data_IF_359664322502
#
_entry.id   IF_359664322502
#
_cell.length_a   1.000
_cell.length_b   1.000
_cell.length_c   1.000
_cell.angle_alpha   90.00
_cell.angle_beta   90.00
_cell.angle_gamma   90.00
#
_symmetry.space_group_name_H-M   'P 1'
#
loop_
_entity.id
_entity.type
_entity.pdbx_description
1 polymer ?
#
# COMPACT_ATOMS: atom_id res chain seq x y z
N UNK A 1 -7.68 18.73 15.55
CA UNK A 1 -6.81 19.04 14.94
C UNK A 1 -6.84 18.67 13.22
N UNK A 2 -6.53 19.49 12.32
CA UNK A 2 -6.83 19.17 10.60
C UNK A 2 -5.78 17.60 10.50
N UNK A 3 -6.68 16.69 9.96
CA UNK A 3 -6.49 15.10 9.72
C UNK A 3 -4.68 14.79 8.88
N UNK A 4 -4.20 16.16 7.97
CA UNK A 4 -2.96 16.30 7.36
C UNK A 4 -1.85 16.18 8.84
N UNK A 5 -2.43 17.50 9.55
CA UNK A 5 -1.36 17.75 10.78
C UNK A 5 -1.29 16.55 11.87
N UNK A 6 -2.35 15.82 11.80
CA UNK A 6 -2.21 14.53 12.89
C UNK A 6 -1.74 13.60 12.23
N UNK A 7 -1.25 12.93 11.08
CA UNK A 7 -0.79 12.51 9.74
C UNK A 7 0.80 13.09 9.94
N UNK A 8 1.26 14.25 10.09
CA UNK A 8 2.34 14.75 9.52
C UNK A 8 3.02 14.79 11.33
N UNK A 9 2.27 14.85 12.36
CA UNK A 9 2.71 14.64 13.65
C UNK A 9 2.83 13.00 14.34
N UNK A 10 2.31 11.96 13.74
CA UNK A 10 2.59 10.68 13.56
C UNK A 10 3.40 10.51 13.00
N UNK A 11 3.68 10.45 11.76
CA UNK A 11 5.53 9.92 10.51
C UNK A 11 6.49 10.99 11.79
N UNK A 12 6.07 12.30 12.18
CA UNK A 12 7.40 12.62 13.16
C UNK A 12 7.36 12.40 14.65
N UNK A 13 7.37 11.07 14.65
CA UNK A 13 7.17 10.92 16.37
C UNK A 13 6.90 11.38 17.17
N UNK A 14 5.67 12.29 17.11
CA UNK A 14 5.06 13.42 18.28
C UNK A 14 3.57 12.55 18.15
N UNK A 15 3.14 13.19 19.40
CA UNK A 15 1.24 12.70 19.98
C UNK A 15 0.95 14.34 19.31
N UNK A 16 -0.45 13.86 18.76
CA UNK A 16 -1.65 14.93 18.32
C UNK A 16 -2.52 14.74 19.07
N UNK A 17 -3.73 15.11 18.72
CA UNK A 17 -4.97 15.04 19.72
C UNK A 17 -5.30 13.69 20.12
N UNK A 18 -4.45 13.03 18.61
CA UNK A 18 -4.77 11.43 18.81
C UNK A 18 -4.24 10.92 17.84
N UNK A 19 -4.18 9.36 17.45
CA UNK A 19 -3.62 8.73 16.41
C UNK A 19 -4.51 8.86 15.19
N UNK A 20 -3.67 9.40 13.89
CA UNK A 20 -4.78 8.90 12.53
C UNK A 20 -5.57 7.73 12.59
N UNK A 21 -6.06 8.14 11.28
CA UNK A 21 -7.36 6.23 10.91
C UNK A 21 -7.05 6.63 9.37
N UNK A 22 -6.83 5.85 8.77
CA UNK A 22 -7.11 5.07 7.55
C UNK A 22 -6.80 3.18 7.23
N UNK A 23 -7.71 2.77 6.05
CA UNK A 23 -7.88 1.75 6.03
C UNK A 23 -8.46 1.57 4.66
N UNK A 24 -8.60 0.08 4.17
CA UNK A 24 -8.48 -0.24 2.78
C UNK A 24 -9.91 -1.44 2.93
N UNK A 25 -10.78 -1.19 3.30
CA UNK A 25 -12.16 -2.21 2.63
C UNK A 25 -11.97 -2.93 0.89
N UNK A 26 -12.17 -3.61 0.83
CA UNK A 26 -12.24 -4.56 -0.37
C UNK A 26 -13.45 -3.59 -0.70
N UNK A 27 -14.06 -3.39 -2.26
CA UNK A 27 -15.16 -3.47 -2.68
C UNK A 27 -16.43 -4.40 -2.76
N UNK A 28 -15.91 -5.41 -2.43
CA UNK A 28 -16.87 -6.62 -1.93
C UNK A 28 -17.71 -6.11 -0.35
N UNK A 29 -16.35 -5.52 0.85
CA UNK A 29 -16.65 -5.33 1.74
C UNK A 29 -17.65 -4.18 1.69
N UNK A 30 -17.45 -3.05 0.76
CA UNK A 30 -17.89 -1.76 0.74
C UNK A 30 -19.33 -1.90 0.46
N UNK A 31 -19.91 -2.61 -0.94
CA UNK A 31 -21.07 -3.17 -1.47
C UNK A 31 -22.12 -3.74 -0.13
N UNK A 32 -20.83 -4.80 0.24
CA UNK A 32 -22.08 -5.52 1.78
C UNK A 32 -21.93 -4.09 2.69
N UNK A 33 -21.42 -3.73 2.60
CA UNK A 33 -21.74 -2.37 3.92
C UNK A 33 -22.99 -1.45 3.30
N UNK A 34 -22.68 -1.34 2.33
CA UNK A 34 -24.38 -0.27 1.59
C UNK A 34 -25.53 -1.17 1.97
N UNK A 35 -25.63 -2.58 2.13
CA UNK A 35 -26.98 -3.29 2.27
C UNK A 35 -26.89 -3.43 3.62
N UNK A 36 -25.59 -2.69 4.92
CA UNK A 36 -25.85 -3.00 5.77
C UNK A 36 -26.01 -1.41 6.55
N UNK A 37 -26.41 -0.85 5.84
CA UNK A 37 -26.46 1.14 6.29
C UNK A 37 -25.87 1.93 5.97
N UNK A 38 -24.35 1.49 5.10
CA UNK A 38 -23.87 2.53 4.68
C UNK A 38 -24.59 3.52 4.13
N UNK A 39 -24.51 4.86 4.21
CA UNK A 39 -25.34 6.04 3.21
C UNK A 39 -24.92 6.10 2.07
N UNK A 40 -25.99 5.91 1.12
CA UNK A 40 -25.37 5.80 -0.41
C UNK A 40 -25.29 7.28 -0.93
N UNK A 41 -24.44 7.52 -1.84
CA UNK A 41 -23.89 8.23 -2.00
C UNK A 41 -22.59 8.66 -1.05
N UNK A 42 -22.08 7.90 -0.03
CA UNK A 42 -21.05 8.25 0.96
C UNK A 42 -19.68 7.40 0.57
N UNK A 43 -18.61 7.65 0.55
CA UNK A 43 -17.49 6.62 0.70
C UNK A 43 -17.43 6.36 1.99
N UNK A 44 -16.92 4.94 2.33
CA UNK A 44 -16.75 4.26 3.80
C UNK A 44 -15.59 4.92 4.09
N UNK A 45 -14.69 5.94 2.95
CA UNK A 45 -13.54 6.97 3.57
C UNK A 45 -14.58 7.99 4.48
N UNK A 46 -15.44 8.59 3.99
CA UNK A 46 -16.26 9.48 4.45
C UNK A 46 -16.93 9.20 5.76
N UNK A 47 -17.23 8.60 5.29
CA UNK A 47 -18.27 7.69 6.88
C UNK A 47 -17.20 7.61 7.67
N UNK A 48 -16.26 6.77 7.47
CA UNK A 48 -15.06 6.65 8.86
C UNK A 48 -13.99 7.33 8.99
N UNK A 49 -14.36 8.81 8.46
CA UNK A 49 -13.46 9.47 8.35
C UNK A 49 -12.32 9.46 8.14
N UNK A 50 -11.87 8.58 7.57
CA UNK A 50 -9.68 8.04 6.74
C UNK A 50 -9.38 9.89 6.68
N UNK A 51 -7.98 9.34 7.04
CA UNK A 51 -6.90 10.75 6.82
C UNK A 51 -5.90 10.92 5.94
N UNK A 52 -6.10 10.13 5.55
CA UNK A 52 -5.32 9.73 3.80
C UNK A 52 -6.30 9.91 2.58
N UNK A 53 -5.53 10.37 1.59
CA UNK A 53 -5.67 10.32 0.23
C UNK A 53 -4.65 10.52 -0.71
N UNK A 54 -4.58 9.31 -1.73
CA UNK A 54 -3.93 8.84 -2.51
C UNK A 54 -3.83 9.21 -4.05
N UNK A 55 -3.24 9.52 -4.43
CA UNK A 55 -2.88 9.68 -5.91
C UNK A 55 -1.86 9.11 -6.75
N UNK A 56 -1.98 8.72 -7.80
CA UNK A 56 -0.79 7.80 -8.67
C UNK A 56 -1.03 8.03 -10.08
N UNK A 57 0.16 7.92 -10.39
CA UNK A 57 -0.21 7.19 -12.70
C UNK A 57 -0.14 5.59 -12.50
N UNK A 58 -0.57 5.54 -13.73
CA UNK A 58 -0.34 3.75 -14.62
C UNK A 58 0.93 4.22 -14.48
N UNK A 59 2.06 3.46 -13.76
CA UNK A 59 2.82 3.02 -14.49
C UNK A 59 3.21 1.41 -15.13
N UNK A 60 2.12 1.16 -15.23
CA UNK A 60 2.10 0.16 -16.22
C UNK A 60 3.03 0.31 -17.42
N UNK A 61 2.94 -0.71 -18.89
CA UNK A 61 3.51 -0.61 -19.80
C UNK A 61 2.32 -0.44 -20.69
N UNK A 62 1.22 -0.13 -20.30
CA UNK A 62 -0.07 0.53 -21.24
C UNK A 62 -0.31 -0.09 -21.92
N UNK A 63 -0.57 -1.64 -21.90
CA UNK A 63 -1.20 -3.10 -22.85
C UNK A 63 -2.58 -2.36 -23.20
N UNK A 64 -2.93 -2.65 -24.21
CA UNK A 64 -4.44 -2.58 -24.63
C UNK A 64 -5.14 -3.57 -23.81
N UNK A 65 -6.20 -3.22 -22.92
CA UNK A 65 -7.14 -4.30 -21.97
C UNK A 65 -8.24 -4.90 -22.99
N UNK A 66 -8.21 -6.00 -23.31
CA UNK A 66 -9.01 -6.46 -23.79
C UNK A 66 -9.40 -7.81 -23.10
N UNK A 67 -10.84 -8.30 -23.09
CA UNK A 67 -11.51 -8.83 -22.40
C UNK A 67 -11.47 -10.57 -23.66
N UNK A 68 -10.62 -11.68 -22.60
CA UNK A 68 -10.47 -13.07 -23.92
C UNK A 68 -11.62 -13.73 -23.79
N UNK A 69 -12.69 -13.53 -22.42
CA UNK A 69 -13.68 -14.86 -22.20
C UNK A 69 -14.45 -14.30 -21.18
N UNK A 70 -15.92 -13.98 -21.18
CA UNK A 70 -16.50 -13.37 -20.12
C UNK A 70 -17.60 -14.99 -20.07
N UNK A 71 -17.80 -15.15 -19.24
CA UNK A 71 -19.42 -16.10 -18.68
C UNK A 71 -19.98 -15.70 -17.49
N UNK A 72 -20.88 -16.30 -16.67
CA UNK A 72 -21.40 -15.85 -15.49
C UNK A 72 -21.05 -15.27 -14.58
N UNK A 73 -19.85 -16.63 -14.09
CA UNK A 73 -18.51 -16.58 -13.03
C UNK A 73 -17.55 -16.05 -13.01
N UNK A 74 -16.91 -16.08 -14.21
CA UNK A 74 -15.76 -15.71 -14.70
C UNK A 74 -15.65 -14.29 -15.83
N UNK A 75 -14.10 -13.83 -15.96
CA UNK A 75 -14.21 -12.98 -16.91
C UNK A 75 -12.56 -13.17 -17.04
N UNK A 76 -11.95 -13.59 -18.01
CA UNK A 76 -10.84 -13.73 -18.51
C UNK A 76 -10.27 -12.59 -19.33
N UNK A 77 -9.39 -11.36 -19.06
CA UNK A 77 -8.64 -10.40 -19.66
C UNK A 77 -7.44 -10.47 -19.45
N UNK A 78 -6.61 -9.64 -20.79
CA UNK A 78 -5.27 -9.02 -21.27
C UNK A 78 -5.44 -7.63 -20.10
N UNK A 79 -4.69 -7.83 -19.21
CA UNK A 79 -4.69 -5.98 -18.50
C UNK A 79 -3.66 -5.38 -18.95
N UNK A 80 -3.41 -3.88 -18.30
CA UNK A 80 -2.51 -2.77 -18.76
C UNK A 80 -1.10 -3.17 -18.53
N UNK A 81 -0.69 -4.56 -17.61
CA UNK A 81 0.66 -5.16 -17.41
C UNK A 81 0.81 -5.89 -18.92
N UNK A 82 -0.06 -6.82 -19.41
CA UNK A 82 0.24 -7.00 -20.27
C UNK A 82 -0.12 -8.94 -20.24
N UNK A 83 -0.28 -9.17 -19.08
CA UNK A 83 -0.64 -10.63 -18.54
C UNK A 83 -2.47 -10.92 -18.27
N UNK A 84 -2.31 -12.04 -18.68
CA UNK A 84 -3.91 -12.40 -18.67
C UNK A 84 -4.26 -13.32 -17.42
N UNK A 85 -5.25 -12.84 -17.09
CA UNK A 85 -5.74 -13.02 -15.72
C UNK A 85 -7.32 -13.87 -15.60
N UNK A 86 -7.92 -14.56 -15.07
CA UNK A 86 -8.92 -14.90 -14.64
C UNK A 86 -9.52 -14.64 -13.09
N UNK A 87 -10.78 -13.75 -13.21
CA UNK A 87 -11.72 -13.50 -12.13
C UNK A 87 -12.71 -13.90 -11.97
N UNK A 88 -12.70 -13.64 -10.97
CA UNK A 88 -14.48 -14.13 -10.39
C UNK A 88 -14.94 -12.58 -10.75
N UNK A 89 -16.65 -13.12 -11.22
CA UNK A 89 -17.34 -11.57 -11.77
C UNK A 89 -17.95 -10.32 -10.85
N UNK A 90 -17.35 -10.73 -9.11
CA UNK A 90 -17.49 -9.40 -8.46
C UNK A 90 -16.30 -9.37 -7.71
N UNK A 91 -15.12 -9.70 -8.37
CA UNK A 91 -13.75 -8.91 -7.82
C UNK A 91 -12.85 -9.70 -6.23
N UNK A 92 -13.67 -10.46 -6.04
CA UNK A 92 -13.85 -10.85 -4.37
C UNK A 92 -12.62 -11.67 -3.41
N UNK A 93 -11.99 -12.35 -4.71
CA UNK A 93 -10.68 -12.67 -5.06
C UNK A 93 -9.59 -12.30 -5.40
N UNK A 94 -8.34 -12.65 -5.34
CA UNK A 94 -7.22 -12.80 -6.08
C UNK A 94 -7.34 -13.22 -7.25
N UNK A 95 -6.95 -12.75 -8.65
CA UNK A 95 -7.11 -13.19 -9.47
C UNK A 95 -5.97 -14.40 -9.86
N UNK A 96 -6.52 -15.51 -11.10
CA UNK A 96 -5.98 -16.40 -11.12
C UNK A 96 -5.02 -16.14 -12.20
N UNK A 97 -3.65 -16.53 -12.19
CA UNK A 97 -2.73 -16.52 -13.24
C UNK A 97 -2.60 -16.74 -14.12
N UNK A 98 -2.94 -16.79 -15.64
CA UNK A 98 -2.65 -17.65 -17.12
C UNK A 98 -1.39 -17.00 -17.73
N UNK A 99 -1.20 -15.99 -18.17
CA UNK A 99 0.19 -15.58 -18.69
C UNK A 99 1.12 -14.50 -18.76
N UNK A 100 2.09 -14.30 -19.01
CA UNK A 100 2.85 -12.93 -18.46
C UNK A 100 3.81 -12.66 -19.88
N UNK A 101 3.39 -11.08 -19.75
CA UNK A 101 4.23 -10.62 -21.32
C UNK A 101 5.34 -10.63 -21.33
N UNK A 102 6.29 -11.08 -20.00
CA UNK A 102 8.08 -11.09 -20.35
C UNK A 102 8.67 -12.27 -19.91
N UNK A 103 8.78 -13.61 -20.73
CA UNK A 103 9.50 -14.75 -20.77
C UNK A 103 10.85 -14.40 -20.51
N UNK A 104 11.71 -13.41 -21.05
CA UNK A 104 13.12 -12.97 -21.50
C UNK A 104 13.36 -12.13 -21.34
N UNK A 105 14.61 -11.69 -21.67
CA UNK A 105 15.34 -10.44 -22.04
C UNK A 105 14.80 -9.70 -22.98
N UNK A 106 14.40 -10.52 -24.40
CA UNK A 106 14.01 -9.77 -25.14
C UNK A 106 12.61 -9.62 -25.55
N UNK A 107 11.98 -9.97 -24.69
CA UNK A 107 10.39 -9.70 -24.57
C UNK A 107 10.88 -8.35 -23.29
N UNK A 108 11.70 -8.16 -22.61
CA UNK A 108 12.03 -6.67 -21.80
C UNK A 108 12.12 -6.06 -22.68
N UNK A 109 13.39 -6.13 -23.35
CA UNK A 109 13.83 -4.92 -24.41
C UNK A 109 12.35 -4.40 -25.35
N UNK A 110 11.58 -4.93 -25.53
CA UNK A 110 10.62 -4.73 -26.10
C UNK A 110 9.48 -3.62 -25.90
N UNK A 111 9.29 -4.44 -24.53
CA UNK A 111 8.53 -3.50 -23.41
C UNK A 111 8.96 -2.68 -22.25
N UNK A 112 10.27 -2.13 -22.17
CA UNK A 112 11.05 -1.19 -21.45
C UNK A 112 10.82 -0.32 -22.17
N UNK A 113 11.21 0.13 -23.29
CA UNK A 113 10.76 1.50 -23.76
C UNK A 113 9.39 1.91 -23.52
N UNK A 114 8.26 1.12 -23.63
CA UNK A 114 7.25 1.80 -23.10
C UNK A 114 6.84 2.29 -21.88
N UNK A 115 7.78 1.82 -20.72
CA UNK A 115 7.87 2.31 -19.38
C UNK A 115 8.05 3.63 -19.46
N UNK A 116 7.78 4.59 -20.27
CA UNK A 116 8.19 6.45 -20.17
C UNK A 116 7.16 7.08 -19.43
N UNK A 117 7.99 8.01 -19.20
CA UNK A 117 6.87 9.13 -18.29
C UNK A 117 5.96 9.79 -19.67
N UNK A 118 4.48 10.25 -19.66
CA UNK A 118 3.81 10.33 -20.48
C UNK A 118 2.40 11.09 -20.05
N UNK A 119 1.83 11.94 -20.41
CA UNK A 119 0.06 12.77 -19.83
C UNK A 119 -0.89 11.57 -19.74
N UNK A 120 -0.59 10.75 -20.63
CA UNK A 120 -1.77 9.34 -20.95
C UNK A 120 -1.40 8.75 -19.44
N UNK A 121 -0.83 8.87 -18.60
CA UNK A 121 -0.57 7.97 -17.54
C UNK A 121 -1.36 8.20 -16.47
N UNK A 122 -2.16 9.86 -16.62
CA UNK A 122 -3.07 10.37 -15.56
C UNK A 122 -3.89 10.71 -16.13
N UNK A 123 -5.23 10.44 -15.39
CA UNK A 123 -6.54 10.76 -15.53
C UNK A 123 -6.85 12.55 -15.11
N UNK A 124 -5.64 13.14 -15.53
CA UNK A 124 -6.09 14.81 -15.52
C UNK A 124 -7.57 15.03 -14.69
N UNK A 125 -8.50 14.89 -15.49
CA UNK A 125 -9.34 15.70 -14.99
C UNK A 125 -9.95 15.06 -13.43
N UNK A 126 -10.29 13.79 -13.68
CA UNK A 126 -10.93 12.96 -12.44
C UNK A 126 -9.87 13.14 -11.29
N UNK A 127 -8.42 12.96 -11.36
CA UNK A 127 -7.53 13.13 -10.19
C UNK A 127 -7.27 14.13 -9.78
N UNK A 128 -7.54 15.68 -10.55
CA UNK A 128 -7.13 16.92 -10.39
C UNK A 128 -8.30 17.67 -9.38
N UNK A 129 -9.93 16.79 -9.53
CA UNK A 129 -10.93 17.48 -9.21
C UNK A 129 -11.04 16.38 -7.82
N UNK A 130 -10.38 15.49 -7.73
CA UNK A 130 -10.33 14.67 -6.63
C UNK A 130 -9.63 15.47 -6.07
N UNK A 131 -8.46 15.86 -6.12
CA UNK A 131 -7.30 16.35 -5.23
C UNK A 131 -7.65 17.32 -4.87
N UNK A 132 -8.27 18.38 -5.47
CA UNK A 132 -8.74 19.78 -4.82
C UNK A 132 -9.57 19.45 -3.85
N UNK A 133 -10.77 18.70 -4.04
CA UNK A 133 -11.55 17.90 -3.25
C UNK A 133 -11.39 17.42 -1.85
N UNK A 134 -10.10 16.49 -1.78
CA UNK A 134 -9.44 16.17 -0.88
C UNK A 134 -8.04 16.76 0.04
N UNK A 135 -7.88 17.87 -0.77
CA UNK A 135 -6.74 19.16 -0.05
C UNK A 135 -7.50 19.79 0.46
N UNK A 136 -8.89 20.26 -0.23
CA UNK A 136 -9.61 21.23 0.86
C UNK A 136 -10.04 20.74 1.85
N UNK A 137 -10.18 19.39 2.31
CA UNK A 137 -10.89 18.84 3.16
C UNK A 137 -9.92 18.78 4.84
N UNK A 138 -8.02 19.32 3.96
CA UNK A 138 -7.09 19.43 5.22
C UNK A 138 -6.84 17.53 5.24
N UNK A 139 -6.87 16.49 4.04
CA UNK A 139 -6.66 15.30 4.47
C UNK A 139 -4.88 15.38 3.88
N UNK A 140 -4.61 14.29 4.32
CA UNK A 140 -3.21 14.32 4.04
C UNK A 140 -2.87 13.54 2.73
N UNK A 141 -2.43 13.95 1.37
CA UNK A 141 -2.42 13.53 0.44
C UNK A 141 -1.15 13.10 -0.11
N UNK A 142 -1.29 11.78 -0.51
CA UNK A 142 0.34 10.95 -1.21
C UNK A 142 0.22 10.78 -2.53
N UNK A 143 1.06 11.01 -2.74
CA UNK A 143 1.90 9.77 -4.33
C UNK A 143 1.76 8.86 -4.20
N UNK A 144 0.78 8.28 -5.14
CA UNK A 144 1.01 6.65 -4.41
C UNK A 144 1.54 5.96 -6.30
N UNK A 145 2.70 5.22 -5.77
CA UNK A 145 3.49 3.92 -7.27
C UNK A 145 3.66 3.12 -6.39
N UNK A 146 3.35 1.96 -7.07
CA UNK A 146 4.06 0.04 -6.68
C UNK A 146 5.67 0.41 -7.59
N UNK A 147 6.87 -0.36 -7.03
CA UNK A 147 7.67 -0.44 -7.15
C UNK A 147 8.84 -1.77 -7.01
N UNK A 148 9.51 -1.88 -7.59
CA UNK A 148 10.66 -3.09 -7.23
C UNK A 148 9.78 -4.48 -7.47
N UNK A 149 10.26 -5.33 -7.23
CA UNK A 149 10.05 -6.72 -6.83
C UNK A 149 8.86 -6.96 -7.14
N UNK A 150 7.78 -6.47 -6.88
CA UNK A 150 6.10 -6.63 -6.93
C UNK A 150 5.49 -6.48 -7.97
N UNK A 151 5.79 -4.81 -8.08
CA UNK A 151 5.41 -4.57 -9.51
C UNK A 151 5.91 -5.60 -10.83
N UNK A 152 7.46 -5.72 -10.72
CA UNK A 152 7.71 -6.48 -12.08
C UNK A 152 7.43 -7.56 -11.89
N UNK A 153 6.88 -8.79 -10.63
CA UNK A 153 6.35 -9.59 -10.71
C UNK A 153 5.01 -9.55 -11.84
N UNK A 154 4.27 -8.90 -12.08
CA UNK A 154 3.12 -8.47 -12.72
C UNK A 154 3.92 -8.62 -13.94
N UNK A 155 4.70 -8.48 -14.29
CA UNK A 155 5.30 -8.74 -15.72
C UNK A 155 6.06 -9.91 -16.25
N UNK A 156 6.68 -10.57 -14.75
CA UNK A 156 7.62 -12.22 -15.45
C UNK A 156 6.98 -12.84 -14.09
N UNK A 157 6.80 -13.89 -14.48
CA UNK A 157 5.99 -14.69 -13.23
C UNK A 157 7.37 -14.97 -12.00
N UNK A 158 6.54 -14.80 -11.15
CA UNK A 158 7.44 -14.64 -9.77
C UNK A 158 8.33 -16.21 -9.71
N UNK A 159 8.03 -17.15 -10.49
CA UNK A 159 8.58 -18.41 -10.07
C UNK A 159 10.15 -17.68 -10.99
N UNK A 160 10.12 -17.40 -12.29
CA UNK A 160 11.01 -16.95 -13.03
C UNK A 160 11.46 -15.90 -12.43
N UNK A 161 10.81 -14.85 -12.46
CA UNK A 161 12.00 -13.48 -11.44
C UNK A 161 12.85 -14.00 -10.24
N UNK A 162 12.38 -15.15 -9.43
CA UNK A 162 13.19 -15.48 -8.31
C UNK A 162 14.34 -16.11 -8.42
N UNK A 163 14.05 -17.22 -10.31
CA UNK A 163 15.20 -17.42 -10.40
C UNK A 163 16.45 -16.47 -11.01
N UNK A 164 15.64 -15.33 -11.94
CA UNK A 164 16.37 -14.13 -12.16
C UNK A 164 17.04 -13.29 -11.37
N UNK A 165 16.52 -13.39 -9.83
CA UNK A 165 16.68 -12.86 -8.72
C UNK A 165 18.60 -13.33 -8.65
N UNK A 166 18.45 -14.56 -8.58
CA UNK A 166 20.13 -15.61 -8.24
C UNK A 166 20.92 -15.50 -9.81
N UNK A 167 20.00 -15.72 -10.98
CA UNK A 167 21.35 -16.23 -11.99
C UNK A 167 21.38 -14.97 -12.84
N UNK A 168 20.50 -13.67 -12.97
CA UNK A 168 20.62 -12.58 -13.82
C UNK A 168 20.30 -11.56 -13.47
N UNK A 169 20.88 -11.00 -12.11
CA UNK A 169 21.29 -9.83 -11.08
C UNK A 169 20.92 -8.66 -11.81
N UNK A 170 22.05 -9.01 -12.77
CA UNK A 170 21.71 -7.26 -14.07
C UNK A 170 20.32 -6.67 -14.61
N UNK A 171 20.05 -8.09 -15.06
CA UNK A 171 18.71 -8.05 -15.70
C UNK A 171 17.27 -7.47 -15.12
N UNK A 172 17.70 -7.77 -13.42
CA UNK A 172 16.50 -7.56 -12.33
C UNK A 172 16.48 -6.47 -12.24
N UNK A 173 18.11 -5.95 -11.95
CA UNK A 173 18.17 -4.92 -11.35
C UNK A 173 17.69 -3.73 -12.27
N UNK A 174 18.13 -3.75 -13.59
CA UNK A 174 17.25 -2.67 -14.78
C UNK A 174 16.16 -2.26 -14.76
N UNK A 175 15.49 -3.75 -14.51
CA UNK A 175 14.11 -3.57 -14.17
C UNK A 175 13.54 -2.58 -13.01
N UNK A 176 14.11 -2.50 -12.33
CA UNK A 176 13.55 -1.89 -10.61
C UNK A 176 14.44 0.02 -11.03
N UNK A 177 15.69 0.06 -11.76
CA UNK A 177 16.29 0.92 -11.91
C UNK A 177 15.04 2.08 -13.38
N UNK A 178 14.53 1.12 -13.85
CA UNK A 178 13.49 1.51 -14.82
C UNK A 178 12.23 1.98 -14.28
N UNK A 179 11.51 1.15 -13.39
CA UNK A 179 10.59 1.24 -12.41
C UNK A 179 10.76 2.55 -11.93
N UNK A 180 11.49 2.36 -10.92
CA UNK A 180 11.98 3.40 -9.96
C UNK A 180 11.89 5.26 -10.40
N UNK A 181 12.37 4.88 -11.83
CA UNK A 181 13.18 6.25 -12.76
C UNK A 181 11.80 6.83 -13.14
N UNK A 182 10.83 6.05 -14.05
CA UNK A 182 9.06 6.11 -14.53
C UNK A 182 8.68 6.48 -13.32
N UNK A 183 8.48 6.19 -11.88
CA UNK A 183 7.68 6.70 -10.38
C UNK A 183 7.89 7.97 -10.52
N UNK A 184 9.76 8.37 -10.37
CA UNK A 184 10.32 9.88 -10.40
C UNK A 184 9.52 10.32 -11.07
N UNK A 185 9.58 9.82 -12.56
CA UNK A 185 9.17 11.45 -13.82
C UNK A 185 7.80 11.83 -13.51
N UNK A 186 6.92 10.40 -13.32
CA UNK A 186 5.90 11.01 -13.04
C UNK A 186 5.23 11.66 -12.11
N UNK A 187 6.03 11.23 -10.94
CA UNK A 187 5.66 12.01 -9.40
C UNK A 187 6.13 13.87 -10.06
N UNK A 188 6.80 13.83 -10.63
CA UNK A 188 8.18 15.59 -11.34
C UNK A 188 6.28 15.94 -12.07
N UNK A 189 5.83 15.05 -12.89
CA UNK A 189 4.88 15.66 -14.29
C UNK A 189 3.56 15.95 -13.16
N UNK A 190 3.29 15.33 -12.03
CA UNK A 190 2.02 15.68 -11.18
C UNK A 190 2.10 17.09 -10.72
N UNK A 191 3.18 16.35 -9.99
CA UNK A 191 3.13 18.21 -9.16
C UNK A 191 3.35 19.36 -10.05
N UNK A 192 4.21 18.91 -11.01
CA UNK A 192 4.07 20.39 -12.21
C UNK A 192 2.48 20.77 -12.77
N UNK A 193 1.46 19.60 -12.94
CA UNK A 193 0.59 19.41 -13.11
C UNK A 193 -0.14 20.38 -12.48
N UNK A 194 0.24 20.55 -10.82
CA UNK A 194 -0.98 21.78 -9.76
C UNK A 194 -0.71 20.43 -8.56
N UNK A 195 -0.54 19.07 -8.53
CA UNK A 195 -0.29 18.26 -7.43
C UNK A 195 0.18 18.89 -6.08
N UNK A 196 -0.07 19.12 -5.38
CA UNK A 196 1.03 18.94 -3.78
C UNK A 196 0.30 17.63 -3.18
N UNK A 197 1.99 17.23 -2.93
CA UNK A 197 2.05 15.74 -1.97
C UNK A 197 2.39 16.05 -0.73
N UNK A 198 2.08 15.43 0.12
CA UNK A 198 2.56 15.80 1.47
C UNK A 198 3.34 14.62 1.78
N UNK A 199 3.18 13.18 1.13
CA UNK A 199 4.46 12.03 1.46
C UNK A 199 3.74 11.30 0.08
N UNK A 200 4.64 10.25 0.07
CA UNK A 200 5.14 8.86 -0.83
C UNK A 200 4.28 7.91 -0.46
N UNK A 201 3.56 7.25 -1.08
CA UNK A 201 2.99 5.57 -0.69
C UNK A 201 3.56 4.70 -1.76
N UNK A 202 4.36 4.19 -1.11
CA UNK A 202 5.00 3.03 -2.29
C UNK A 202 4.85 1.95 -1.90
N UNK A 203 4.31 0.75 -2.45
CA UNK A 203 3.98 -0.43 -2.44
C UNK A 203 5.12 -1.46 -2.86
N UNK A 204 5.29 -2.17 -2.20
CA UNK A 204 6.40 -3.68 -2.87
C UNK A 204 6.17 -4.46 -1.79
N UNK A 205 5.56 -5.52 -1.81
CA UNK A 205 5.44 -7.20 -1.45
C UNK A 205 7.01 -7.75 -1.21
N UNK A 206 7.40 -7.98 -0.43
CA UNK A 206 8.86 -8.71 -0.22
C UNK A 206 8.80 -10.11 0.47
N UNK A 207 7.88 -10.42 0.75
CA UNK A 207 7.63 -11.47 1.91
C UNK A 207 6.29 -12.21 1.69
N UNK A 208 6.27 -13.44 2.38
CA UNK A 208 5.29 -14.00 2.13
C UNK A 208 4.71 -14.61 3.70
N UNK A 209 3.77 -15.53 4.23
CA UNK A 209 3.71 -15.82 5.82
C UNK A 209 4.73 -16.42 6.05
N UNK A 210 5.56 -17.27 5.22
CA UNK A 210 7.20 -18.09 6.28
C UNK A 210 7.98 -17.22 6.23
N UNK A 211 8.26 -16.10 5.39
CA UNK A 211 9.55 -15.33 5.10
C UNK A 211 9.82 -14.47 3.69
N UNK A 212 10.79 -14.25 4.09
CA UNK A 212 10.67 -13.06 2.50
C UNK A 212 10.75 -13.89 1.32
N UNK A 213 10.82 -13.65 0.44
CA UNK A 213 10.98 -13.96 -1.15
C UNK A 213 11.97 -14.51 -1.59
N UNK A 214 13.21 -13.90 -1.05
CA UNK A 214 14.44 -14.12 -1.49
C UNK A 214 15.46 -13.66 -0.24
N UNK A 215 16.84 -13.46 -0.06
CA UNK A 215 17.68 -13.76 1.08
C UNK A 215 17.58 -12.04 0.86
N UNK A 216 18.33 -11.73 2.40
CA UNK A 216 18.36 -10.20 2.38
C UNK A 216 19.11 -9.72 2.10
N UNK A 217 20.35 -10.61 1.80
CA UNK A 217 21.85 -10.35 0.93
C UNK A 217 21.25 -10.29 -0.64
N UNK A 218 20.25 -10.59 -1.36
CA UNK A 218 19.82 -9.65 -2.41
C UNK A 218 18.87 -8.86 -2.84
N UNK A 219 18.22 -8.82 -1.82
CA UNK A 219 17.78 -7.34 -1.01
C UNK A 219 18.38 -6.19 -1.33
N UNK A 220 19.73 -6.58 -0.54
CA UNK A 220 20.69 -5.65 -0.28
C UNK A 220 21.37 -5.35 -1.38
N UNK A 221 21.75 -6.19 -2.39
CA UNK A 221 22.61 -6.46 -3.47
C UNK A 221 21.69 -5.32 -5.19
N UNK A 222 20.49 -5.31 -4.99
CA UNK A 222 19.70 -5.38 -5.90
C UNK A 222 18.25 -4.36 -5.86
N UNK A 223 17.51 -4.46 -4.52
CA UNK A 223 16.52 -3.51 -4.39
C UNK A 223 16.97 -2.30 -3.14
N UNK A 224 17.75 -2.66 -2.42
CA UNK A 224 18.15 -1.68 -1.50
C UNK A 224 18.97 -0.09 -1.87
N UNK A 225 19.93 -0.38 -3.12
CA UNK A 225 20.08 1.08 -3.75
C UNK A 225 18.54 1.80 -4.43
N UNK A 226 17.95 0.93 -4.61
CA UNK A 226 16.41 1.59 -5.38
C UNK A 226 15.65 1.82 -4.26
N UNK A 227 15.81 1.21 -3.41
CA UNK A 227 14.49 2.11 -2.33
C UNK A 227 15.48 3.37 -1.81
N UNK A 228 16.59 2.91 -1.59
CA UNK A 228 17.41 4.39 -1.20
C UNK A 228 17.46 6.18 -1.93
N UNK A 229 17.73 5.31 -3.17
CA UNK A 229 17.46 6.12 -4.49
C UNK A 229 15.70 7.46 -4.09
N UNK A 230 14.92 5.95 -4.41
CA UNK A 230 13.50 6.51 -4.06
C UNK A 230 13.23 7.11 -3.30
N UNK A 231 13.93 7.14 -2.11
CA UNK A 231 13.98 7.79 -0.58
C UNK A 231 13.84 9.21 -0.77
N UNK A 232 15.22 9.20 -1.05
CA UNK A 232 16.10 10.54 -1.27
C UNK A 232 15.78 11.11 -2.21
N UNK A 233 14.66 11.21 -3.04
CA UNK A 233 14.06 11.72 -4.28
C UNK A 233 12.91 12.26 -3.27
N UNK A 234 12.08 11.66 -2.65
CA UNK A 234 10.76 12.25 -2.00
C UNK A 234 10.99 12.80 -0.82
N UNK A 235 12.34 12.55 -0.22
CA UNK A 235 12.45 13.32 0.98
C UNK A 235 13.28 14.50 0.51
N UNK A 236 13.68 14.70 -0.70
CA UNK A 236 14.11 15.88 -1.22
C UNK A 236 13.25 16.72 -1.92
N UNK A 237 11.98 16.45 -1.23
CA UNK A 237 10.84 17.25 -1.72
C UNK A 237 9.44 17.65 -0.71
N UNK A 238 10.10 16.82 0.58
CA UNK A 238 9.67 17.40 1.75
C UNK A 238 8.42 16.13 1.62
N UNK A 239 8.38 15.02 0.89
CA UNK A 239 7.50 13.81 1.56
C UNK A 239 7.64 12.74 2.20
N UNK A 240 7.86 12.17 3.32
CA UNK A 240 7.52 11.12 4.19
C UNK A 240 7.34 10.22 3.25
N UNK A 241 8.07 8.54 3.25
CA UNK A 241 7.89 7.65 2.41
C UNK A 241 6.86 6.64 3.38
N UNK A 242 5.49 6.07 2.85
CA UNK A 242 5.14 5.08 4.01
C UNK A 242 5.37 3.97 2.81
N UNK A 243 6.19 2.96 3.37
CA UNK A 243 6.28 1.61 2.30
C UNK A 243 4.97 0.66 3.19
N UNK A 244 4.33 0.50 1.62
CA UNK A 244 3.25 -1.06 1.95
C UNK A 244 4.30 -1.86 1.56
N UNK A 245 3.88 -3.24 2.51
CA UNK A 245 4.77 -4.73 1.98
C UNK A 245 4.38 -5.59 2.85
N UNK A 246 3.28 -6.18 2.02
CA UNK A 246 2.99 -7.39 3.01
C UNK A 246 4.02 -8.86 3.16
N UNK A 247 3.62 -9.18 4.23
CA UNK A 247 4.26 -10.84 4.61
C UNK A 247 5.31 -10.88 5.63
N UNK A 248 5.70 -11.31 6.20
CA UNK A 248 7.00 -11.59 6.71
C UNK A 248 8.19 -10.43 6.82
N UNK A 249 8.01 -9.84 6.72
CA UNK A 249 9.43 -8.90 6.54
C UNK A 249 10.65 -8.10 7.23
N UNK A 250 10.45 -8.87 8.91
CA UNK A 250 11.37 -8.10 9.83
C UNK A 250 12.47 -8.14 9.74
N UNK A 251 13.33 -9.15 8.99
CA UNK A 251 14.83 -9.09 8.32
C UNK A 251 14.91 -7.73 7.35
N UNK A 252 14.33 -7.25 6.67
CA UNK A 252 14.17 -6.02 6.10
C UNK A 252 14.02 -4.47 6.79
N UNK A 253 13.85 -4.67 7.94
CA UNK A 253 13.40 -3.73 8.85
C UNK A 253 14.70 -2.51 8.81
N UNK A 254 15.67 -3.03 9.48
CA UNK A 254 17.06 -2.31 9.41
C UNK A 254 17.38 -1.73 8.03
N UNK A 255 17.17 -2.23 6.67
CA UNK A 255 17.42 -1.69 5.51
C UNK A 255 16.61 -0.47 5.43
N UNK A 256 14.95 -1.05 5.60
CA UNK A 256 14.24 0.31 5.32
C UNK A 256 14.55 1.74 6.05
N UNK A 257 15.15 1.22 7.51
CA UNK A 257 15.42 2.57 8.24
C UNK A 257 16.63 3.33 7.81
N UNK A 258 17.65 2.27 7.16
CA UNK A 258 18.60 3.31 6.78
C UNK A 258 18.59 3.33 5.40
N UNK A 259 17.35 2.99 4.42
CA UNK A 259 17.15 3.86 2.99
C UNK A 259 16.63 4.96 3.39
N UNK A 260 15.28 5.68 4.55
CA UNK A 260 14.67 6.47 5.03
C UNK A 260 12.95 6.38 4.97
N UNK A 261 12.65 5.03 4.93
CA UNK A 261 10.99 4.94 4.82
C UNK A 261 10.90 5.59 5.95
N UNK A 262 9.61 5.99 6.53
CA UNK A 262 9.38 6.52 7.91
C UNK A 262 8.53 6.06 8.48
N UNK A 263 7.18 5.09 7.24
CA UNK A 263 6.48 3.95 7.96
C UNK A 263 6.44 3.04 7.09
N UNK A 264 6.19 1.70 7.69
CA UNK A 264 6.14 0.41 7.57
C UNK A 264 4.67 0.59 7.57
N UNK A 265 3.76 -0.63 6.19
CA UNK A 265 2.34 -0.47 6.47
C UNK A 265 2.31 -1.92 5.90
N UNK A 266 1.46 -3.08 6.07
CA UNK A 266 0.16 -2.99 6.97
C UNK A 266 0.57 -3.81 8.43
N UNK A 267 2.13 -4.49 8.21
CA UNK A 267 2.12 -5.52 9.39
C UNK A 267 1.35 -6.49 9.59
N UNK A 268 1.61 -7.30 8.52
CA UNK A 268 0.79 -8.58 8.50
C UNK A 268 0.87 -9.57 9.73
N UNK A 269 -0.50 -9.48 10.98
CA UNK A 269 -0.51 -10.17 11.98
C UNK A 269 -0.24 -12.14 11.94
N UNK A 270 -0.89 -12.35 11.11
CA UNK A 270 -0.52 -14.16 10.32
C UNK A 270 0.46 -14.42 10.22
N UNK A 271 1.38 -13.59 9.44
CA UNK A 271 3.17 -13.47 9.11
C UNK A 271 3.77 -13.06 10.24
N UNK A 272 3.35 -12.93 11.49
CA UNK A 272 4.23 -12.66 12.56
C UNK A 272 4.89 -11.62 12.64
N UNK A 273 4.00 -10.51 12.17
CA UNK A 273 4.64 -9.03 12.31
C UNK A 273 4.01 -8.36 13.26
N UNK A 274 4.42 -8.71 14.49
CA UNK A 274 3.88 -8.10 16.04
C UNK A 274 4.07 -6.48 15.97
N UNK A 275 3.02 -5.89 16.45
CA UNK A 275 3.11 -4.88 16.27
C UNK A 275 4.02 -4.07 18.00
N UNK A 276 3.40 -4.61 19.04
CA UNK A 276 4.30 -3.95 20.11
C UNK A 276 5.82 -4.49 19.99
N UNK A 277 6.00 -5.79 19.50
CA UNK A 277 7.64 -6.14 19.56
C UNK A 277 8.36 -5.03 18.80
N UNK A 278 7.53 -4.72 17.48
CA UNK A 278 8.54 -4.11 16.28
C UNK A 278 8.05 -2.66 16.99
N UNK A 279 7.30 -2.22 17.45
CA UNK A 279 7.29 -0.53 18.29
C UNK A 279 8.47 -0.55 19.74
N UNK A 280 8.55 -1.33 20.37
CA UNK A 280 9.76 -1.60 21.69
C UNK A 280 10.70 -1.62 21.09
N UNK A 281 11.10 -2.39 19.62
CA UNK A 281 12.50 -2.31 18.91
C UNK A 281 12.81 -1.38 18.16
N UNK A 282 12.32 -0.64 17.09
CA UNK A 282 12.20 0.22 16.24
C UNK A 282 11.21 1.99 16.49
N UNK A 283 10.30 1.21 17.24
CA UNK A 283 9.58 2.74 17.47
C UNK A 283 9.84 4.23 17.50
N UNK A 284 11.29 4.00 17.88
CA UNK A 284 12.03 5.68 17.59
C UNK A 284 12.85 5.78 15.98
N UNK A 285 12.65 5.05 15.21
CA UNK A 285 13.13 5.34 14.18
C UNK A 285 12.21 5.19 13.01
N UNK A 286 11.15 4.43 13.27
CA UNK A 286 10.64 4.31 12.11
C UNK A 286 8.82 4.43 12.86
N UNK A 287 7.61 4.67 12.01
CA UNK A 287 6.51 5.08 12.22
C UNK A 287 5.56 3.67 11.99
N UNK A 288 4.67 3.23 12.09
CA UNK A 288 4.07 1.88 12.05
C UNK A 288 2.90 2.20 10.88
N UNK A 289 1.95 1.21 10.34
CA UNK A 289 0.62 1.44 9.81
C UNK A 289 0.11 0.60 9.92
N UNK A 290 -0.84 -0.22 10.94
CA UNK A 290 -1.56 -1.02 10.67
C UNK A 290 -1.55 -2.14 12.46
N UNK A 291 -1.20 -3.38 11.73
CA UNK A 291 -1.00 -4.70 12.88
C UNK A 291 -2.28 -5.02 13.54
N UNK A 292 -3.65 -4.88 13.53
CA UNK A 292 -4.79 -4.87 14.14
C UNK A 292 -5.33 -6.18 13.10
N UNK A 293 -5.48 -7.80 13.95
CA UNK A 293 -5.25 -8.69 12.87
C UNK A 293 -7.33 -8.89 12.49
N UNK A 294 -7.25 -8.21 11.02
CA UNK A 294 -8.22 -8.00 10.74
C UNK A 294 -9.66 -9.53 10.41
N UNK A 295 -8.75 -10.92 11.00
CA UNK A 295 -9.22 -11.99 10.93
C UNK A 295 -10.55 -12.12 12.45
N UNK A 296 -10.18 -11.42 13.54
CA UNK A 296 -10.34 -11.07 15.05
C UNK A 296 -12.21 -9.88 14.22
N UNK A 297 -12.08 -9.55 13.64
CA UNK A 297 -12.72 -8.18 12.79
C UNK A 297 -13.65 -9.01 12.20
N UNK A 298 -13.60 -10.41 12.02
CA UNK A 298 -15.01 -11.23 11.01
C UNK A 298 -15.68 -12.01 12.38
N UNK A 299 -15.32 -12.19 13.43
CA UNK A 299 -15.76 -12.34 14.59
C UNK A 299 -17.21 -12.11 15.37
N UNK A 300 -17.85 -13.13 15.27
CA UNK A 300 -19.28 -12.72 16.11
C UNK A 300 -19.17 -12.08 17.63
N UNK A 301 -18.38 -12.52 18.08
CA UNK A 301 -17.82 -12.06 19.48
C UNK A 301 -16.92 -11.09 19.29
N UNK A 302 -17.19 -9.90 19.81
CA UNK A 302 -16.55 -8.46 19.76
C UNK A 302 -15.49 -8.58 20.97
N UNK A 303 -15.49 -9.45 22.09
CA UNK A 303 -14.51 -9.17 23.19
C UNK A 303 -12.71 -9.06 23.06
N UNK A 304 -12.27 -10.43 21.32
CA UNK A 304 -11.30 -10.55 20.95
C UNK A 304 -10.56 -9.34 20.38
N UNK A 305 -11.38 -9.03 19.46
CA UNK A 305 -11.07 -7.57 18.70
C UNK A 305 -10.92 -6.13 19.68
N UNK A 306 -11.66 -6.01 20.94
CA UNK A 306 -11.66 -5.32 21.63
C UNK A 306 -10.38 -5.22 22.04
N UNK A 307 -10.40 -6.64 23.22
CA UNK A 307 -8.95 -6.81 23.67
C UNK A 307 -7.78 -6.34 22.97
N UNK A 308 -7.56 -6.85 21.34
CA UNK A 308 -6.67 -6.69 20.63
C UNK A 308 -6.01 -5.12 20.17
N UNK A 309 -7.52 -4.05 20.25
CA UNK A 309 -7.15 -2.47 19.89
C UNK A 309 -6.95 -2.46 21.05
N UNK A 310 -7.82 -2.62 22.16
CA UNK A 310 -7.20 -1.57 23.62
C UNK A 310 -5.57 -1.99 23.60
N UNK A 311 -5.37 -3.37 23.11
CA UNK A 311 -3.86 -3.87 23.96
C UNK A 311 -2.80 -3.07 23.18
N UNK A 312 -2.99 -2.86 21.71
CA UNK A 312 -2.45 -2.79 20.52
C UNK A 312 -2.42 -1.39 20.51
N UNK A 313 -3.09 -0.54 20.39
CA UNK A 313 -3.17 0.89 20.64
C UNK A 313 -2.78 1.64 21.67
N UNK A 314 -2.79 1.29 22.84
CA UNK A 314 -2.09 1.81 23.93
C UNK A 314 -0.84 1.69 24.06
N UNK A 315 -0.11 0.43 23.32
CA UNK A 315 1.15 0.74 23.33
C UNK A 315 1.86 1.76 21.96
N UNK A 316 1.02 1.26 21.12
CA UNK A 316 1.56 1.77 19.93
C UNK A 316 1.48 3.04 19.59
N UNK A 317 0.41 3.70 20.52
CA UNK A 317 0.22 5.25 20.26
C UNK A 317 1.62 5.79 20.82
N UNK A 318 1.80 5.39 21.98
CA UNK A 318 2.98 6.04 23.18
C UNK A 318 4.12 7.03 21.95
N UNK A 319 4.16 8.35 22.69
CA UNK A 319 5.45 8.83 22.03
C UNK A 319 4.92 9.24 20.19
N UNK A 320 3.92 8.92 19.70
CA UNK A 320 3.66 8.75 18.41
C UNK A 320 3.95 7.87 17.50
N UNK A 321 4.07 7.98 16.21
CA UNK A 321 4.80 7.35 15.58
C UNK A 321 3.85 5.88 15.20
N UNK A 322 2.58 6.06 15.66
CA UNK A 322 1.50 5.43 14.85
C UNK A 322 0.04 5.70 14.15
N UNK A 323 -0.07 5.01 13.09
CA UNK A 323 -1.63 5.31 12.82
C UNK A 323 -2.49 4.04 12.29
N UNK A 324 -3.30 3.91 12.82
CA UNK A 324 -4.71 2.98 12.54
C UNK A 324 -4.55 2.20 11.03
N UNK A 325 -4.65 1.33 11.15
CA UNK A 325 -5.01 0.40 9.83
C UNK A 325 -5.32 -0.88 10.47
N UNK A 326 -5.90 -1.96 9.77
CA UNK A 326 -6.21 -2.90 9.68
C UNK A 326 -4.96 -3.49 9.33
N UNK A 327 -4.22 -5.09 9.59
CA UNK A 327 -3.19 -5.66 8.83
C UNK A 327 -3.11 -6.01 7.94
N UNK A 328 -4.18 -5.89 7.09
CA UNK A 328 -4.35 -6.45 5.63
C UNK A 328 -5.87 -5.44 5.34
N UNK A 329 -5.86 -5.13 4.23
CA UNK A 329 -7.15 -4.74 3.52
C UNK A 329 -8.66 -5.76 3.78
N UNK A 330 -9.56 -4.87 4.47
CA UNK A 330 -10.60 -5.12 5.11
C UNK A 330 -11.49 -6.15 4.53
N UNK A 331 -11.57 -7.63 4.99
CA UNK A 331 -12.12 -8.52 4.04
C UNK A 331 -14.03 -8.20 4.30
N UNK A 332 -14.95 -9.34 3.32
CA UNK A 332 -16.28 -9.04 3.22
C UNK A 332 -17.03 -9.91 3.68
N UNK A 333 -16.47 -10.33 4.65
CA UNK A 333 -16.76 -10.94 5.75
C UNK A 333 -16.83 -10.40 7.36
N UNK A 334 -16.22 -9.25 7.47
CA UNK A 334 -16.41 -8.19 8.13
C UNK A 334 -17.71 -7.06 8.02
N UNK A 335 -18.52 -7.22 8.88
CA UNK A 335 -19.88 -6.37 8.77
C UNK A 335 -19.75 -5.03 9.68
N UNK A 336 -20.93 -3.90 8.29
CA UNK A 336 -20.55 -3.10 8.85
C UNK A 336 -20.47 -2.81 10.46
N UNK A 337 -21.61 -3.01 10.87
CA UNK A 337 -21.58 -3.07 12.53
C UNK A 337 -20.17 -3.22 13.32
N UNK A 338 -19.68 -4.01 13.19
CA UNK A 338 -18.54 -4.86 13.95
C UNK A 338 -17.14 -4.14 13.01
N UNK A 339 -17.29 -3.47 12.01
CA UNK A 339 -16.02 -2.10 11.98
C UNK A 339 -16.31 -0.86 12.52
N UNK A 340 -17.63 -0.88 12.19
CA UNK A 340 -18.34 0.50 13.38
C UNK A 340 -17.58 0.25 14.27
N UNK A 341 -17.78 -0.60 15.21
CA UNK A 341 -17.23 -1.14 16.67
C UNK A 341 -15.67 -0.58 16.95
N UNK A 342 -14.93 -1.32 15.78
CA UNK A 342 -13.24 -0.67 15.42
C UNK A 342 -13.25 0.41 14.99
N UNK A 343 -13.78 1.33 14.57
CA UNK A 343 -13.51 2.73 14.63
C UNK A 343 -13.56 3.28 15.59
N UNK A 344 -14.69 3.10 16.52
CA UNK A 344 -14.95 3.91 17.90
C UNK A 344 -14.14 3.26 18.99
N UNK A 345 -13.85 2.13 19.37
CA UNK A 345 -12.76 1.56 19.62
C UNK A 345 -11.20 2.46 19.64
N UNK A 346 -10.67 2.22 18.07
CA UNK A 346 -9.67 3.04 18.12
C UNK A 346 -9.70 4.34 17.94
N UNK A 347 -10.84 5.25 18.21
CA UNK A 347 -10.76 6.90 18.59
C UNK A 347 -11.23 6.89 20.14
N UNK A 348 -11.87 6.05 20.64
CA UNK A 348 -11.56 5.92 21.88
C UNK A 348 -10.31 5.55 22.63
N UNK A 349 -9.39 4.87 22.27
CA UNK A 349 -7.69 4.31 23.22
C UNK A 349 -6.69 5.07 21.91
N UNK A 350 -7.42 5.45 20.90
CA UNK A 350 -6.07 6.31 20.21
C UNK A 350 -5.81 7.80 21.01
N UNK A 351 -7.05 8.49 21.73
CA UNK A 351 -6.29 9.82 22.18
C UNK A 351 -5.17 9.66 23.16
N UNK A 352 -4.38 11.30 22.77
CA UNK A 352 -3.53 10.92 23.77
C UNK A 352 -4.46 12.17 24.75
N UNK A 353 -3.39 11.91 26.01
CA UNK A 353 -2.84 12.43 27.30
C UNK A 353 -3.20 13.88 27.18
N UNK A 354 -4.13 14.73 27.76
CA UNK A 354 -3.45 16.40 27.18
C UNK A 354 -2.42 17.34 28.23
#
# INVERSE_FOLDING_TARGET
>A
MIPRERVKMALSHREADRIPIHDSPWAATVDRWRNEGLPSGMSAADYFHYELAGFGPDTSPMFPVEILQEDSEYIVERNSYGGIRKNHRDFSTTPMIIDYPCKNREDWEKMKPKLKPSDYRVDWVTSLQNYHREHSRGLYITYNVAVGYDKIQNYVASPWLLRAVLQEPEWVKDMYWTDAKLAIDMCDRMMKAGFKFDGAFMYCDLGYRGGLFFSPKHYEDQLHPVFKELCQYFHSHGMPVILHCCGKVKDLIPYFIEEGIDCLQPLEVKSGMDLIELKEKYGDKIAFMGGIDVRLMSLDDPKPIEKEVKTKITVAKEGGGYIYHSDHSVPKDVSFEQYKRVVALVQKYGKYEA
#
